data_IF_005037256308
#
_entry.id   IF_005037256308
#
_cell.length_a   1.000
_cell.length_b   1.000
_cell.length_c   1.000
_cell.angle_alpha   90.00
_cell.angle_beta   90.00
_cell.angle_gamma   90.00
#
_symmetry.space_group_name_H-M   'P 1'
#
loop_
_entity.id
_entity.type
_entity.pdbx_description
1 polymer ?
#
# COMPACT_ATOMS: atom_id res chain seq x y z
N UNK A 1 15.00 7.82 26.26
CA UNK A 1 14.77 9.42 25.54
C UNK A 1 14.26 10.51 26.51
N UNK A 2 14.78 11.64 26.45
CA UNK A 2 14.84 12.28 26.70
C UNK A 2 13.95 13.64 26.27
N UNK A 3 13.43 14.55 27.76
CA UNK A 3 12.57 15.83 27.37
C UNK A 3 12.88 16.58 26.20
N UNK A 4 14.50 16.84 25.62
CA UNK A 4 15.33 17.42 24.88
C UNK A 4 15.05 16.51 23.59
N UNK A 5 15.11 15.87 23.64
CA UNK A 5 15.76 14.27 22.60
C UNK A 5 14.24 15.13 20.91
N UNK A 6 15.29 15.05 19.90
CA UNK A 6 14.35 15.51 18.99
C UNK A 6 13.82 13.88 18.04
N UNK A 7 13.01 13.56 17.21
CA UNK A 7 12.43 12.21 16.40
C UNK A 7 12.10 13.30 15.16
N UNK A 8 12.91 12.53 14.59
CA UNK A 8 12.56 12.93 12.57
C UNK A 8 11.81 12.00 11.76
N UNK A 9 10.80 12.21 11.50
CA UNK A 9 10.03 10.95 10.91
C UNK A 9 9.95 11.45 9.32
N UNK A 10 10.60 10.84 8.64
CA UNK A 10 10.79 11.56 7.01
C UNK A 10 9.93 10.70 6.26
N UNK A 11 8.85 10.74 5.77
CA UNK A 11 7.55 10.25 5.10
C UNK A 11 6.08 10.55 5.92
N UNK A 12 5.49 11.41 5.32
CA UNK A 12 3.87 11.62 5.82
C UNK A 12 3.08 11.07 5.29
N UNK A 13 3.06 9.68 4.86
CA UNK A 13 2.09 8.63 4.80
C UNK A 13 1.53 8.05 6.10
N UNK A 14 0.84 6.89 5.71
CA UNK A 14 0.05 6.64 6.95
C UNK A 14 1.12 5.77 7.85
N UNK A 15 2.47 5.49 7.76
CA UNK A 15 3.35 4.54 8.66
C UNK A 15 3.90 5.96 9.81
N UNK A 16 3.96 6.85 8.95
CA UNK A 16 4.71 8.25 9.64
C UNK A 16 3.69 8.80 10.17
N UNK A 17 2.58 8.89 10.38
CA UNK A 17 1.06 8.72 10.98
C UNK A 17 1.33 8.45 12.21
N UNK A 18 1.07 6.72 11.86
CA UNK A 18 1.19 6.18 12.86
C UNK A 18 2.59 5.86 14.01
N UNK A 19 3.55 6.05 13.28
CA UNK A 19 4.95 6.26 14.24
C UNK A 19 4.77 7.39 15.21
N UNK A 20 3.76 8.89 14.85
CA UNK A 20 4.10 9.53 15.80
C UNK A 20 3.26 9.39 16.82
N UNK A 21 1.88 9.30 16.55
CA UNK A 21 0.88 8.67 17.36
C UNK A 21 1.55 7.79 18.76
N UNK A 22 1.99 6.70 17.74
CA UNK A 22 2.42 5.89 19.07
C UNK A 22 3.79 6.36 19.80
N UNK A 23 4.54 7.17 19.17
CA UNK A 23 5.60 7.61 19.94
C UNK A 23 4.75 8.85 21.16
N UNK A 24 3.88 9.35 20.91
CA UNK A 24 3.26 10.19 21.71
C UNK A 24 2.40 9.18 22.81
N UNK A 25 1.94 7.95 22.30
CA UNK A 25 0.94 7.03 23.65
C UNK A 25 2.04 6.94 24.63
N UNK A 26 3.46 6.40 23.91
CA UNK A 26 4.36 5.79 24.48
C UNK A 26 5.00 6.95 25.58
N UNK A 27 4.50 8.07 25.58
CA UNK A 27 4.94 9.28 26.72
C UNK A 27 6.54 10.11 26.14
N UNK A 28 6.74 10.24 24.27
CA UNK A 28 7.86 10.78 24.56
C UNK A 28 7.42 12.16 23.99
N UNK A 29 7.68 13.29 25.11
CA UNK A 29 7.53 14.50 25.15
C UNK A 29 8.42 15.66 24.56
N UNK A 30 9.49 14.69 24.31
CA UNK A 30 10.55 15.26 23.26
C UNK A 30 10.26 16.15 21.74
N UNK A 31 10.49 16.78 20.73
CA UNK A 31 10.61 17.25 19.60
C UNK A 31 10.05 16.37 18.54
N UNK A 32 8.83 16.38 17.61
CA UNK A 32 8.50 15.26 16.59
C UNK A 32 8.51 16.12 15.42
N UNK A 33 9.54 16.00 14.11
CA UNK A 33 9.56 16.77 12.91
C UNK A 33 9.21 15.90 11.83
N UNK A 34 7.90 16.02 11.27
CA UNK A 34 7.59 14.84 10.34
C UNK A 34 7.46 15.70 8.85
N UNK A 35 8.61 14.96 7.89
CA UNK A 35 9.19 15.28 6.71
C UNK A 35 7.87 14.95 5.54
N UNK A 36 7.54 15.03 4.57
CA UNK A 36 6.50 14.67 4.06
C UNK A 36 6.67 15.52 2.36
N UNK A 37 7.14 14.73 1.44
CA UNK A 37 6.79 14.95 0.27
C UNK A 37 5.47 15.44 -0.79
N UNK A 38 5.09 15.16 -0.24
CA UNK A 38 3.24 15.45 -0.92
C UNK A 38 3.19 16.92 -0.12
N UNK A 39 2.26 17.89 -0.92
CA UNK A 39 1.68 19.21 0.54
C UNK A 39 0.50 18.50 1.00
N UNK A 40 0.51 17.58 1.40
CA UNK A 40 -1.00 17.35 2.20
C UNK A 40 -0.35 16.31 3.68
N UNK A 41 -1.16 16.80 4.07
CA UNK A 41 -1.60 15.30 5.06
C UNK A 41 -1.71 13.94 5.11
N UNK A 42 -1.28 13.22 5.74
CA UNK A 42 -1.44 11.78 6.28
C UNK A 42 -3.51 11.56 5.74
N UNK A 43 -3.57 11.00 4.43
CA UNK A 43 -4.90 10.72 4.01
C UNK A 43 -4.99 9.03 3.72
N UNK A 44 -6.21 8.76 3.14
CA UNK A 44 -6.47 7.23 2.66
C UNK A 44 -6.50 6.98 1.98
N UNK A 45 -4.71 6.25 1.55
CA UNK A 45 -4.62 5.87 -0.16
C UNK A 45 -4.90 5.07 -0.33
N UNK A 46 -6.02 4.02 -0.23
CA UNK A 46 -6.61 3.25 -1.24
C UNK A 46 -7.53 3.65 -1.90
N UNK A 47 -8.14 4.94 -0.98
CA UNK A 47 -9.01 5.59 -2.06
C UNK A 47 -8.78 6.15 -3.52
N UNK A 48 -6.96 6.35 -3.59
CA UNK A 48 -6.74 6.70 -5.16
C UNK A 48 -7.46 6.28 -6.75
N UNK A 49 -7.41 5.05 -6.34
CA UNK A 49 -7.78 4.28 -7.19
C UNK A 49 -9.35 3.93 -7.41
N UNK A 50 -9.84 4.83 -6.35
CA UNK A 50 -11.31 4.59 -6.60
C UNK A 50 -12.00 5.56 -6.53
N UNK A 51 -12.46 6.02 -5.13
CA UNK A 51 -13.50 7.45 -4.84
C UNK A 51 -13.11 8.33 -5.56
N UNK A 52 -11.46 8.61 -4.75
CA UNK A 52 -10.93 9.96 -5.23
C UNK A 52 -10.55 10.46 -6.94
N UNK A 53 -10.22 9.07 -7.49
CA UNK A 53 -10.29 9.17 -9.07
C UNK A 53 -12.01 9.39 -9.96
N UNK A 54 -12.37 8.58 -9.12
CA UNK A 54 -13.96 8.72 -9.72
C UNK A 54 -14.78 10.39 -9.12
N UNK A 55 -13.90 10.88 -8.55
CA UNK A 55 -14.79 11.93 -7.63
C UNK A 55 -16.24 11.63 -6.69
N UNK A 56 -15.99 10.56 -5.84
CA UNK A 56 -16.70 10.46 -5.25
C UNK A 56 -16.49 11.05 -4.15
N UNK A 57 -15.62 11.29 -4.06
CA UNK A 57 -14.84 11.49 -2.81
C UNK A 57 -13.51 13.15 -2.38
N UNK A 58 -13.92 13.78 -2.81
CA UNK A 58 -13.26 15.10 -2.47
C UNK A 58 -11.50 14.90 -1.52
N UNK A 59 -10.87 15.51 -2.13
CA UNK A 59 -9.35 14.69 -1.46
C UNK A 59 -9.18 15.59 0.52
N UNK A 60 -10.12 16.39 0.67
CA UNK A 60 -10.23 16.70 2.43
C UNK A 60 -10.53 15.53 3.00
N UNK A 61 -11.82 15.30 2.30
CA UNK A 61 -12.28 13.91 2.73
C UNK A 61 -11.79 12.80 3.23
N UNK A 62 -10.85 12.24 2.29
CA UNK A 62 -10.02 11.08 2.47
C UNK A 62 -9.06 11.55 3.68
N UNK A 63 -8.61 12.40 4.37
CA UNK A 63 -7.49 13.15 5.29
C UNK A 63 -7.89 11.96 6.21
N UNK A 64 -6.62 11.68 7.26
CA UNK A 64 -7.10 10.65 8.00
C UNK A 64 -6.33 12.01 9.05
N UNK A 65 -7.26 12.12 10.71
CA UNK A 65 -7.06 12.56 11.20
C UNK A 65 -6.52 12.08 12.55
N UNK A 66 -5.78 12.88 13.37
CA UNK A 66 -4.50 11.76 14.48
C UNK A 66 -5.48 11.34 15.43
N UNK A 67 -5.31 10.28 15.85
CA UNK A 67 -6.33 10.05 17.28
C UNK A 67 -6.03 10.69 18.32
N UNK A 68 -4.84 11.47 18.43
CA UNK A 68 -4.43 12.40 19.71
C UNK A 68 -3.91 13.72 18.87
N UNK A 69 -3.97 14.72 19.68
CA UNK A 69 -2.86 16.10 19.29
C UNK A 69 -1.74 15.64 19.56
N UNK A 70 -1.07 15.27 18.65
CA UNK A 70 0.67 15.16 18.46
C UNK A 70 1.32 16.31 18.40
N UNK A 71 1.24 17.24 18.52
CA UNK A 71 2.02 18.18 18.98
C UNK A 71 3.69 18.11 17.91
N UNK A 72 3.18 17.63 16.53
CA UNK A 72 3.98 18.07 15.36
C UNK A 72 4.36 19.18 15.06
N UNK A 73 5.49 18.99 14.57
CA UNK A 73 6.24 20.30 13.37
C UNK A 73 6.06 19.19 11.92
N UNK A 74 4.86 19.59 11.14
CA UNK A 74 5.12 19.18 9.82
C UNK A 74 5.34 20.02 8.54
N UNK A 75 6.23 19.20 8.42
CA UNK A 75 7.18 19.78 7.05
C UNK A 75 6.70 19.28 5.62
N UNK A 76 5.54 19.51 5.30
CA UNK A 76 4.43 19.29 3.83
C UNK A 76 5.44 19.93 2.29
N UNK A 77 5.08 19.23 1.35
CA UNK A 77 5.37 19.63 0.35
C UNK A 77 7.45 19.59 0.22
N UNK A 78 7.74 18.87 1.34
CA UNK A 78 9.05 19.08 1.85
C UNK A 78 9.89 17.47 1.44
N UNK A 79 10.73 17.29 0.57
CA UNK A 79 11.68 15.99 0.18
C UNK A 79 12.67 16.42 1.22
N UNK A 80 13.07 14.76 1.28
CA UNK A 80 14.54 14.50 2.37
C UNK A 80 15.61 14.55 0.50
N UNK A 81 16.29 15.52 0.60
CA UNK A 81 17.68 15.01 -0.30
C UNK A 81 18.62 13.61 0.27
N UNK A 82 19.07 14.01 1.35
CA UNK A 82 20.26 13.45 1.57
C UNK A 82 20.44 12.89 3.35
N UNK A 83 20.33 11.79 3.89
CA UNK A 83 21.10 11.47 4.79
C UNK A 83 22.52 11.11 5.79
N UNK A 84 23.08 12.27 6.57
CA UNK A 84 24.13 12.03 7.04
C UNK A 84 23.52 11.28 8.17
N UNK A 85 24.06 9.65 7.99
CA UNK A 85 23.47 8.94 8.98
C UNK A 85 24.68 8.92 10.65
N UNK A 86 25.76 9.61 9.92
CA UNK A 86 27.63 10.20 11.39
C UNK A 86 26.86 11.01 11.84
N UNK A 87 26.44 11.83 11.37
CA UNK A 87 26.12 13.36 12.09
C UNK A 87 24.61 13.25 12.49
N UNK A 88 24.53 12.32 12.50
CA UNK A 88 22.36 12.26 12.41
C UNK A 88 21.47 13.35 12.06
N UNK A 89 21.95 13.42 10.76
CA UNK A 89 21.32 14.75 10.22
C UNK A 89 20.53 14.42 8.99
N UNK A 90 19.52 14.77 8.73
CA UNK A 90 18.35 14.97 7.11
C UNK A 90 18.77 16.17 6.62
N UNK A 91 18.79 15.83 5.83
CA UNK A 91 19.09 16.94 4.55
C UNK A 91 17.79 17.37 4.00
N UNK A 92 17.60 19.05 3.74
CA UNK A 92 16.70 19.51 2.88
C UNK A 92 16.60 20.37 1.64
N UNK A 93 16.09 20.77 0.56
CA UNK A 93 15.97 22.03 0.14
C UNK A 93 16.31 23.37 0.90
N UNK A 94 17.25 23.73 -0.06
CA UNK A 94 17.45 25.03 0.17
C UNK A 94 18.41 25.01 1.24
N UNK A 95 19.47 23.86 1.43
CA UNK A 95 20.40 23.96 2.37
C UNK A 95 19.77 23.51 3.88
N UNK A 96 18.53 23.22 4.19
CA UNK A 96 18.47 23.44 5.90
C UNK A 96 18.82 22.04 6.15
N UNK A 97 19.06 21.64 6.88
CA UNK A 97 18.94 20.32 7.98
C UNK A 97 18.74 20.49 8.90
N UNK A 98 18.10 18.91 9.35
CA UNK A 98 17.41 18.42 10.61
C UNK A 98 18.33 17.87 11.34
N UNK A 99 18.86 17.90 12.39
CA UNK A 99 19.76 16.80 13.16
C UNK A 99 18.28 16.10 14.27
N UNK A 100 18.84 14.56 14.80
CA UNK A 100 17.65 14.07 15.08
C UNK A 100 18.36 12.94 16.69
N UNK A 101 17.78 12.80 17.59
CA UNK A 101 18.09 11.89 18.41
C UNK A 101 17.84 10.45 17.96
N UNK A 102 17.12 10.47 17.39
CA UNK A 102 16.19 9.44 16.73
C UNK A 102 15.72 9.20 15.31
N UNK A 103 15.44 8.72 14.06
CA UNK A 103 15.16 8.63 12.88
C UNK A 103 14.29 7.17 12.50
N UNK A 104 12.80 8.31 12.34
CA UNK A 104 12.05 6.77 11.39
C UNK A 104 11.84 6.98 10.04
N UNK A 105 12.14 6.17 8.95
CA UNK A 105 12.34 6.19 7.62
C UNK A 105 10.88 5.80 7.26
N UNK A 106 9.90 6.75 6.67
CA UNK A 106 8.92 5.76 6.24
C UNK A 106 7.97 6.23 5.08
N UNK A 107 9.35 6.67 3.98
CA UNK A 107 9.30 7.30 2.42
C UNK A 107 8.08 6.08 1.79
N UNK A 108 7.93 5.30 2.13
CA UNK A 108 7.36 4.51 1.62
C UNK A 108 8.06 3.98 -0.04
N UNK A 109 7.00 4.22 -1.19
CA UNK A 109 6.94 3.52 -2.40
C UNK A 109 7.08 4.66 -3.51
N UNK A 110 8.07 4.89 -4.89
CA UNK A 110 7.14 5.44 -6.09
C UNK A 110 6.53 3.99 -6.64
N UNK A 111 5.97 4.63 -8.13
CA UNK A 111 5.31 4.12 -8.64
C UNK A 111 6.39 3.98 -9.99
N UNK A 112 6.03 2.39 -10.16
CA UNK A 112 7.38 2.04 -11.45
C UNK A 112 6.96 2.97 -12.86
N UNK A 113 7.59 3.37 -13.38
CA UNK A 113 7.60 3.69 -15.21
C UNK A 113 7.75 2.60 -15.92
N UNK A 114 7.00 2.08 -17.23
CA UNK A 114 7.58 1.62 -18.05
C UNK A 114 9.03 1.95 -19.00
N UNK A 115 9.98 1.38 -19.79
CA UNK A 115 10.47 1.80 -19.96
C UNK A 115 10.40 2.13 -21.69
N UNK A 116 10.75 3.41 -21.44
CA UNK A 116 10.06 3.89 -23.51
C UNK A 116 8.58 4.67 -23.05
N UNK A 117 8.01 4.66 -21.98
CA UNK A 117 6.67 5.46 -21.96
C UNK A 117 7.18 6.82 -22.05
N UNK A 118 6.07 7.28 -23.28
CA UNK A 118 6.16 8.76 -22.91
C UNK A 118 5.85 9.80 -21.67
N UNK A 119 7.53 9.59 -20.60
CA UNK A 119 6.70 10.50 -19.78
C UNK A 119 6.02 11.89 -19.54
N UNK A 120 6.10 12.30 -20.05
CA UNK A 120 6.07 13.99 -20.79
C UNK A 120 4.54 14.23 -21.07
N UNK A 121 4.27 13.11 -21.30
CA UNK A 121 2.68 12.91 -22.24
C UNK A 121 1.65 12.84 -21.16
N UNK A 122 0.70 14.18 -20.70
CA UNK A 122 0.28 14.29 -19.82
C UNK A 122 -1.37 13.52 -20.18
N UNK A 123 -1.26 12.66 -20.92
CA UNK A 123 -2.45 11.61 -20.92
C UNK A 123 -1.42 9.91 -20.42
N UNK A 124 -0.52 9.84 -20.44
CA UNK A 124 0.15 8.48 -19.77
C UNK A 124 0.41 8.82 -18.03
N UNK A 125 0.07 8.37 -17.46
CA UNK A 125 0.17 8.54 -15.74
C UNK A 125 0.41 7.40 -15.40
N UNK A 126 0.97 7.52 -14.17
CA UNK A 126 1.06 6.79 -12.77
C UNK A 126 -0.18 6.79 -12.07
N UNK A 127 -0.33 6.27 -11.29
CA UNK A 127 -1.48 6.27 -10.05
C UNK A 127 -1.01 5.75 -8.48
N UNK A 128 -0.32 6.37 -7.25
CA UNK A 128 -0.20 6.78 -6.49
C UNK A 128 -0.36 7.69 -5.24
N UNK A 129 -0.88 9.04 -5.49
CA UNK A 129 -1.11 10.16 -4.76
C UNK A 129 -2.45 10.73 -5.01
N UNK A 130 -3.17 11.65 -4.59
CA UNK A 130 -3.90 12.44 -4.62
C UNK A 130 -3.72 13.20 -6.11
N UNK A 131 -3.05 14.09 -6.17
CA UNK A 131 -2.24 14.55 -7.32
C UNK A 131 -2.29 13.76 -8.77
N UNK A 132 -2.01 12.06 -8.98
CA UNK A 132 -2.17 11.67 -9.57
C UNK A 132 -3.24 11.59 -10.25
N UNK A 133 -4.86 11.36 -9.09
CA UNK A 133 -5.91 10.71 -9.13
C UNK A 133 -6.69 12.11 -10.04
N UNK A 134 -6.44 13.50 -9.27
CA UNK A 134 -6.76 14.51 -10.28
C UNK A 134 -6.19 15.03 -11.25
N UNK A 135 -5.18 14.28 -11.73
CA UNK A 135 -4.63 14.44 -13.17
C UNK A 135 -5.01 13.55 -14.00
N UNK A 136 -5.48 12.51 -13.71
CA UNK A 136 -6.16 11.18 -14.86
C UNK A 136 -7.71 11.80 -14.94
N UNK A 137 -8.28 12.33 -13.63
CA UNK A 137 -9.64 12.93 -14.06
C UNK A 137 -9.68 14.11 -14.92
N UNK A 138 -8.29 15.25 -14.86
CA UNK A 138 -9.00 16.10 -15.96
C UNK A 138 -8.58 15.84 -17.39
N UNK A 139 -7.14 14.55 -17.34
CA UNK A 139 -7.37 13.77 -19.12
C UNK A 139 -8.45 13.77 -19.04
N UNK A 140 -9.09 12.55 -18.66
CA UNK A 140 -10.13 11.79 -18.78
C UNK A 140 -11.65 13.03 -19.18
N UNK A 141 -11.50 14.40 -18.30
CA UNK A 141 -12.41 15.04 -18.98
C UNK A 141 -13.73 14.32 -18.38
N UNK A 142 -15.29 15.16 -19.39
CA UNK A 142 -16.63 14.48 -18.74
C UNK A 142 -16.73 13.82 -20.34
N UNK A 143 -16.09 13.57 -21.16
CA UNK A 143 -16.50 12.96 -22.19
C UNK A 143 -16.00 11.42 -22.20
N UNK A 144 -16.27 10.48 -23.04
CA UNK A 144 -16.79 9.09 -22.95
C UNK A 144 -15.62 8.63 -23.50
N UNK A 145 -14.11 8.79 -23.18
CA UNK A 145 -12.81 8.92 -23.65
C UNK A 145 -12.58 6.95 -23.20
N UNK A 146 -11.52 6.34 -24.13
CA UNK A 146 -11.10 5.34 -23.67
C UNK A 146 -9.75 5.37 -22.90
N UNK A 147 -9.62 4.90 -22.11
CA UNK A 147 -8.68 4.68 -20.80
C UNK A 147 -7.95 2.52 -21.11
N UNK A 148 -6.40 3.03 -21.83
CA UNK A 148 -6.14 1.70 -21.41
C UNK A 148 -4.96 2.18 -19.74
N UNK A 149 -5.52 0.53 -19.24
CA UNK A 149 -4.59 0.43 -18.08
C UNK A 149 -3.69 -0.73 -18.51
N UNK A 150 -2.51 -0.41 -17.81
CA UNK A 150 -1.19 -1.40 -17.67
C UNK A 150 -0.52 -1.77 -16.92
N UNK A 151 -1.03 -3.34 -16.83
CA UNK A 151 -0.70 -3.69 -15.33
C UNK A 151 -1.80 -3.98 -14.23
N UNK A 152 -1.85 -5.93 -14.63
CA UNK A 152 -3.34 -6.84 -14.24
C UNK A 152 -3.09 -6.60 -12.76
N UNK A 153 -2.22 -6.06 -11.69
CA UNK A 153 -2.29 -6.39 -10.32
C UNK A 153 -3.43 -5.89 -9.62
N UNK A 154 -3.35 -5.78 -8.54
CA UNK A 154 -4.66 -5.07 -7.37
C UNK A 154 -5.27 -3.87 -7.88
N UNK A 155 -4.18 -2.81 -8.21
CA UNK A 155 -4.17 -1.69 -8.41
C UNK A 155 -4.59 -1.30 -9.92
N UNK A 156 -4.50 -2.07 -10.86
CA UNK A 156 -5.02 -2.21 -11.63
C UNK A 156 -6.38 -2.44 -12.32
N UNK A 157 -5.93 -3.64 -11.69
CA UNK A 157 -7.98 -4.17 -11.68
C UNK A 157 -8.73 -3.06 -10.69
N UNK A 158 -8.12 -2.58 -9.82
CA UNK A 158 -9.44 -1.28 -9.12
C UNK A 158 -9.42 0.10 -9.94
N UNK A 159 -8.36 0.44 -10.47
CA UNK A 159 -8.46 1.29 -11.72
C UNK A 159 -9.48 1.15 -12.78
N UNK A 160 -9.23 -0.13 -13.06
CA UNK A 160 -10.42 -0.42 -14.47
C UNK A 160 -11.55 -0.43 -14.07
N UNK A 161 -12.00 -1.46 -12.89
CA UNK A 161 -13.25 -1.80 -12.01
C UNK A 161 -14.02 0.10 -12.03
N UNK A 162 -13.48 0.97 -11.45
CA UNK A 162 -13.39 2.44 -11.24
C UNK A 162 -13.78 3.13 -12.53
N UNK A 163 -13.10 2.78 -13.29
CA UNK A 163 -13.39 3.57 -14.99
C UNK A 163 -14.01 2.64 -15.40
N UNK A 164 -15.03 1.63 -15.41
CA UNK A 164 -15.85 1.24 -15.65
C UNK A 164 -17.01 1.37 -15.35
N UNK A 165 -17.49 1.66 -13.99
CA UNK A 165 -18.33 2.36 -13.03
C UNK A 165 -18.64 3.83 -13.66
N UNK A 166 -16.92 4.48 -13.86
CA UNK A 166 -17.67 5.88 -14.88
C UNK A 166 -18.16 5.88 -16.14
N UNK A 167 -18.79 4.34 -16.96
CA UNK A 167 -18.76 4.30 -18.06
C UNK A 167 -18.03 4.13 -19.25
N UNK A 168 -16.84 4.06 -18.67
CA UNK A 168 -15.54 4.73 -19.78
C UNK A 168 -15.19 3.37 -20.51
N UNK A 169 -15.04 3.49 -22.02
CA UNK A 169 -13.93 1.98 -22.33
C UNK A 169 -12.96 1.75 -21.31
N UNK A 170 -12.86 0.65 -21.04
CA UNK A 170 -11.54 0.37 -20.66
C UNK A 170 -10.59 -1.03 -20.95
N UNK A 171 -9.58 -0.63 -21.62
CA UNK A 171 -8.98 -2.20 -21.96
C UNK A 171 -7.48 -2.14 -20.51
N UNK A 172 -7.93 -3.25 -20.31
CA UNK A 172 -6.70 -3.72 -19.03
C UNK A 172 -5.80 -4.47 -19.75
N UNK A 173 -4.15 -4.27 -20.07
CA UNK A 173 -3.13 -5.03 -20.38
C UNK A 173 -2.20 -5.51 -19.17
N UNK A 174 -1.91 -7.01 -19.48
CA UNK A 174 -1.31 -7.54 -18.19
C UNK A 174 -0.64 -8.86 -18.69
N UNK A 175 0.79 -8.76 -18.56
CA UNK A 175 1.83 -9.71 -18.99
C UNK A 175 1.60 -11.53 -18.56
N UNK A 176 0.47 -11.86 -17.27
CA UNK A 176 0.09 -12.54 -16.92
C UNK A 176 -0.78 -13.36 -17.91
N UNK A 177 -1.11 -14.48 -17.36
CA UNK A 177 -2.22 -15.32 -18.36
C UNK A 177 -3.91 -14.79 -17.92
N UNK A 178 -3.83 -14.16 -17.10
CA UNK A 178 -5.20 -13.56 -16.62
C UNK A 178 -5.01 -12.60 -15.16
N UNK A 179 -6.21 -11.86 -15.02
CA UNK A 179 -6.16 -10.89 -13.96
C UNK A 179 -5.87 -11.05 -12.64
N UNK A 180 -5.07 -10.85 -11.78
CA UNK A 180 -5.10 -11.30 -10.22
C UNK A 180 -4.26 -12.93 -10.62
N UNK A 181 -3.99 -13.00 -11.38
CA UNK A 181 -3.11 -14.44 -11.54
C UNK A 181 -2.45 -15.47 -10.61
N UNK A 182 -1.81 -14.55 -10.08
CA UNK A 182 -1.08 -15.14 -8.82
C UNK A 182 -2.08 -15.66 -7.20
N UNK A 183 -3.07 -15.19 -7.02
CA UNK A 183 -4.02 -15.36 -6.30
C UNK A 183 -4.55 -17.00 -6.50
N UNK A 184 -4.38 -17.54 -7.88
CA UNK A 184 -4.30 -18.55 -7.72
C UNK A 184 -5.81 -18.60 -8.87
N UNK A 185 -6.14 -19.65 -10.30
CA UNK A 185 -7.01 -20.10 -10.64
C UNK A 185 -8.42 -19.35 -10.71
N UNK A 186 -9.13 -19.66 -9.20
CA UNK A 186 -10.20 -19.91 -8.55
C UNK A 186 -10.26 -18.04 -9.00
N UNK A 187 -9.87 -16.91 -8.31
CA UNK A 187 -9.84 -15.71 -8.05
C UNK A 187 -9.24 -14.90 -9.25
N UNK A 188 -8.43 -15.50 -10.36
CA UNK A 188 -8.62 -14.61 -11.56
C UNK A 188 -9.33 -15.29 -12.28
N UNK A 189 -10.15 -16.72 -12.09
CA UNK A 189 -11.56 -16.57 -13.21
C UNK A 189 -12.58 -15.85 -12.86
N UNK A 190 -12.60 -15.22 -11.40
CA UNK A 190 -13.90 -14.84 -11.03
C UNK A 190 -13.73 -13.82 -11.48
N UNK A 191 -12.82 -12.89 -11.07
CA UNK A 191 -12.71 -11.42 -11.76
C UNK A 191 -12.58 -11.24 -13.39
N UNK A 192 -12.29 -12.24 -13.89
CA UNK A 192 -12.06 -12.47 -15.42
C UNK A 192 -13.52 -12.37 -15.92
N UNK A 193 -14.63 -12.95 -15.50
CA UNK A 193 -16.06 -12.66 -15.49
C UNK A 193 -16.65 -11.51 -15.29
N UNK A 194 -15.75 -11.05 -13.90
CA UNK A 194 -16.38 -9.89 -13.79
C UNK A 194 -16.22 -8.70 -14.39
N UNK A 195 -15.03 -8.87 -14.87
CA UNK A 195 -14.60 -7.86 -15.89
C UNK A 195 -15.06 -7.92 -17.48
N UNK A 196 -15.36 -9.30 -17.37
CA UNK A 196 -16.41 -9.49 -18.72
C UNK A 196 -17.77 -8.68 -18.53
N UNK A 197 -18.16 -9.08 -17.47
CA UNK A 197 -19.82 -8.85 -17.22
C UNK A 197 -20.02 -6.80 -17.39
N UNK A 198 -18.74 -6.56 -17.04
CA UNK A 198 -18.86 -4.58 -16.70
C UNK A 198 -18.16 -4.34 -17.91
N UNK A 199 -17.94 -5.33 -19.11
CA UNK A 199 -17.17 -5.14 -20.41
C UNK A 199 -16.08 -4.09 -20.70
N UNK A 200 -15.38 -4.67 -19.73
CA UNK A 200 -13.98 -4.37 -19.74
C UNK A 200 -13.61 -5.28 -20.68
N UNK A 201 -12.13 -4.72 -21.08
CA UNK A 201 -11.42 -5.15 -22.69
C UNK A 201 -10.17 -6.31 -21.89
N UNK A 202 -9.89 -7.40 -21.95
CA UNK A 202 -8.91 -7.45 -21.67
C UNK A 202 -8.00 -8.11 -22.23
N UNK A 203 -6.39 -7.78 -22.60
CA UNK A 203 -5.22 -7.98 -23.07
C UNK A 203 -4.16 -8.48 -22.39
N UNK A 204 -4.65 -9.76 -22.03
CA UNK A 204 -3.53 -10.73 -21.32
C UNK A 204 -2.86 -11.07 -22.46
N UNK A 205 -1.89 -11.75 -21.41
CA UNK A 205 -0.72 -12.22 -22.27
C UNK A 205 0.04 -11.83 -22.68
N UNK A 206 0.25 -10.00 -23.15
CA UNK A 206 0.71 -9.05 -23.27
C UNK A 206 1.53 -8.32 -22.84
N UNK A 207 2.18 -7.44 -24.06
CA UNK A 207 2.98 -6.58 -23.40
C UNK A 207 3.11 -5.28 -24.27
N UNK A 208 3.55 -3.75 -23.74
CA UNK A 208 3.62 -2.64 -25.15
C UNK A 208 4.75 -2.74 -25.41
N UNK A 209 4.89 -3.22 -26.84
CA UNK A 209 5.98 -3.22 -27.91
C UNK A 209 6.37 -1.53 -28.30
N UNK A 210 5.63 -0.66 -28.18
CA UNK A 210 5.87 0.41 -29.13
C UNK A 210 4.86 1.39 -28.33
N UNK A 211 5.19 2.98 -28.96
CA UNK A 211 4.45 4.16 -28.07
C UNK A 211 4.41 5.26 -29.15
N UNK A 212 3.09 5.39 -29.63
CA UNK A 212 2.63 6.24 -30.53
C UNK A 212 2.61 7.87 -29.76
N UNK A 213 2.24 8.74 -29.67
CA UNK A 213 1.73 9.92 -29.23
C UNK A 213 1.55 11.09 -30.76
N UNK A 214 0.19 10.93 -30.35
CA UNK A 214 -0.44 12.32 -31.42
C UNK A 214 -0.57 13.39 -30.65
N UNK A 215 -1.24 14.44 -31.38
CA UNK A 215 -1.96 15.67 -30.97
C UNK A 215 -3.34 15.36 -29.90
N UNK A 216 -3.80 14.53 -29.79
CA UNK A 216 -5.36 13.70 -29.56
C UNK A 216 -5.18 12.53 -28.76
N UNK A 217 -4.65 11.35 -29.08
CA UNK A 217 -4.44 10.22 -28.43
C UNK A 217 -3.30 9.66 -28.56
N UNK A 218 -2.91 8.59 -27.59
CA UNK A 218 -1.71 8.20 -27.03
C UNK A 218 -2.06 6.31 -28.12
N UNK A 219 -0.83 6.02 -29.01
CA UNK A 219 -0.86 4.61 -29.77
C UNK A 219 -0.68 3.71 -28.86
N UNK A 220 -0.93 2.62 -28.69
CA UNK A 220 -0.16 1.35 -28.29
C UNK A 220 -0.07 0.01 -29.14
N UNK A 221 1.28 -0.26 -29.59
CA UNK A 221 1.58 -1.13 -30.03
C UNK A 221 1.63 -2.47 -29.56
N UNK A 222 1.15 -3.78 -29.21
CA UNK A 222 1.17 -4.47 -28.27
C UNK A 222 2.27 -5.73 -28.78
N UNK A 223 2.56 -6.68 -28.31
CA UNK A 223 3.40 -7.90 -28.59
C UNK A 223 2.83 -8.64 -29.53
N UNK A 224 1.43 -8.84 -28.73
CA UNK A 224 0.15 -9.92 -30.04
C UNK A 224 0.18 -9.17 -31.17
N UNK A 225 0.46 -8.28 -31.82
CA UNK A 225 0.55 -7.44 -33.00
C UNK A 225 -1.14 -6.96 -32.75
N UNK A 226 -1.42 -6.82 -31.87
CA UNK A 226 -3.03 -5.57 -31.09
C UNK A 226 -2.36 -4.07 -31.60
N UNK A 227 -2.91 -3.38 -32.04
CA UNK A 227 -3.28 -1.81 -31.72
C UNK A 227 -3.72 -1.28 -31.13
N UNK A 228 -3.76 -0.40 -30.07
CA UNK A 228 -4.94 0.50 -29.11
C UNK A 228 -4.49 1.51 -29.28
N UNK A 229 -5.58 2.41 -29.57
CA UNK A 229 -5.74 3.61 -29.28
C UNK A 229 -6.45 4.20 -28.06
N UNK A 230 -5.95 4.96 -27.05
CA UNK A 230 -6.28 5.70 -25.78
C UNK A 230 -6.01 7.20 -26.01
N UNK A 231 -6.99 7.50 -24.68
CA UNK A 231 -6.91 8.75 -24.75
C UNK A 231 -6.72 9.46 -23.23
N UNK A 232 -6.34 8.02 -22.31
CA UNK A 232 -5.29 8.11 -21.24
C UNK A 232 -5.44 6.61 -20.84
N UNK A 233 -3.85 6.61 -20.73
CA UNK A 233 -3.04 5.74 -20.33
C UNK A 233 -2.62 5.52 -19.10
N UNK A 234 -2.65 4.73 -18.06
CA UNK A 234 -2.69 4.56 -16.43
C UNK A 234 -2.05 2.97 -16.26
N UNK A 235 -0.41 3.95 -16.33
CA UNK A 235 0.69 2.46 -15.43
C UNK A 235 0.67 2.11 -13.64
N UNK A 236 0.54 1.00 -13.73
CA UNK A 236 0.21 -0.14 -12.33
C UNK A 236 0.85 -1.05 -12.61
N UNK A 237 2.15 -1.03 -12.57
CA UNK A 237 3.08 -2.24 -13.31
C UNK A 237 4.20 -2.47 -11.86
N UNK A 238 3.57 -1.87 -10.85
CA UNK A 238 4.21 -2.10 -9.61
C UNK A 238 4.84 -1.04 -8.84
N UNK A 239 6.05 -0.99 -7.70
CA UNK A 239 6.81 0.09 -7.24
C UNK A 239 7.95 0.40 -7.16
N UNK A 240 9.09 1.22 -6.89
CA UNK A 240 9.89 1.18 -6.29
C UNK A 240 10.44 1.69 -5.12
N UNK A 241 11.09 1.47 -4.08
CA UNK A 241 11.37 1.88 -2.56
C UNK A 241 11.90 2.88 -2.89
N UNK A 242 11.60 4.02 -2.11
CA UNK A 242 11.93 5.65 -2.13
C UNK A 242 12.75 5.82 -1.16
N UNK A 243 14.20 5.60 -2.07
CA UNK A 243 15.66 5.25 -1.02
C UNK A 243 16.48 6.47 -1.86
N UNK A 244 16.17 7.19 -2.58
CA UNK A 244 17.01 7.89 -3.84
C UNK A 244 18.11 9.19 -2.46
N UNK A 245 17.33 9.22 -1.81
CA UNK A 245 18.08 10.28 -0.84
C UNK A 245 18.29 9.84 0.31
N UNK A 246 18.60 8.22 0.34
CA UNK A 246 19.63 7.62 1.55
C UNK A 246 21.00 7.04 0.44
N UNK A 247 21.09 7.23 -0.28
CA UNK A 247 22.65 6.92 -1.33
C UNK A 247 23.72 7.83 -0.39
N UNK A 248 24.26 6.57 -0.42
CA UNK A 248 25.86 7.45 0.54
C UNK A 248 25.88 7.55 2.17
N UNK A 249 24.46 7.53 2.33
CA UNK A 249 24.51 6.76 4.11
C UNK A 249 24.70 5.91 3.98
N UNK A 250 25.40 5.04 5.59
CA UNK A 250 25.53 4.05 5.67
C UNK A 250 25.06 2.59 5.69
N UNK A 251 23.14 3.39 4.94
CA UNK A 251 22.39 2.23 5.68
C UNK A 251 22.23 1.26 4.38
N UNK A 252 22.14 0.25 4.66
CA UNK A 252 22.57 -0.99 3.83
C UNK A 252 20.47 -0.81 3.09
N UNK A 253 20.81 -0.62 1.64
CA UNK A 253 19.84 -0.31 0.47
C UNK A 253 19.93 -2.03 -0.80
N UNK A 254 18.61 -2.53 -0.22
CA UNK A 254 18.85 -3.32 -1.24
C UNK A 254 17.15 -3.97 -1.21
N UNK A 255 16.46 -3.55 -2.12
CA UNK A 255 15.35 -3.41 -2.39
C UNK A 255 14.31 -2.73 -1.70
N UNK A 256 14.81 -1.53 -0.99
CA UNK A 256 14.70 -1.05 0.90
C UNK A 256 15.43 -1.12 0.97
N UNK A 257 15.08 -0.21 1.96
CA UNK A 257 15.95 -0.58 3.69
C UNK A 257 16.43 -1.61 4.27
N UNK A 258 17.29 -2.41 4.50
CA UNK A 258 17.31 -3.57 5.08
C UNK A 258 17.13 -3.35 6.39
N UNK A 259 16.50 -4.16 7.14
CA UNK A 259 16.25 -3.98 8.55
C UNK A 259 16.24 -5.29 9.16
N UNK A 260 16.16 -5.19 10.50
CA UNK A 260 16.75 -6.07 11.53
C UNK A 260 15.16 -6.76 11.58
N UNK A 261 14.92 -7.57 12.28
CA UNK A 261 13.31 -8.16 12.49
C UNK A 261 12.44 -6.86 13.60
N UNK A 262 13.75 -6.17 14.49
CA UNK A 262 13.26 -5.28 15.57
C UNK A 262 12.80 -4.19 14.53
N UNK A 263 12.86 -3.76 13.19
CA UNK A 263 12.56 -2.68 12.26
C UNK A 263 13.89 -1.67 12.47
N UNK A 264 15.23 -1.98 12.82
CA UNK A 264 16.13 -1.57 12.91
C UNK A 264 16.79 -1.02 11.59
N UNK A 265 17.26 -0.42 11.08
CA UNK A 265 18.36 -0.24 9.83
C UNK A 265 19.18 -0.91 10.17
N UNK A 266 19.79 -1.93 8.95
CA UNK A 266 21.19 -1.85 9.25
C UNK A 266 22.21 -0.86 8.78
N UNK A 267 23.61 -0.35 9.87
CA UNK A 267 24.38 0.56 9.18
C UNK A 267 24.05 1.66 10.12
N UNK A 268 22.82 1.88 11.09
CA UNK A 268 23.16 2.73 11.97
C UNK A 268 22.08 2.48 13.19
N UNK A 269 22.23 3.16 14.22
CA UNK A 269 21.53 2.64 15.82
C UNK A 269 20.43 3.20 16.17
N UNK A 270 20.43 4.70 15.95
CA UNK A 270 19.40 5.60 16.52
C UNK A 270 18.07 5.58 14.59
N UNK A 271 18.22 4.41 14.10
CA UNK A 271 17.24 4.58 12.99
C UNK A 271 16.64 3.08 12.53
N UNK A 272 15.06 3.72 12.97
CA UNK A 272 13.96 2.33 12.76
C UNK A 272 13.10 2.63 10.82
N UNK A 273 12.42 1.67 10.26
CA UNK A 273 12.07 1.76 9.26
C UNK A 273 10.57 1.08 9.36
N UNK A 274 10.06 1.86 8.92
CA UNK A 274 8.15 1.88 8.49
C UNK A 274 8.06 1.25 7.24
N UNK A 275 6.89 0.48 7.21
CA UNK A 275 5.70 0.98 5.57
C UNK A 275 5.98 0.12 4.69
N UNK A 276 5.98 0.91 3.52
CA UNK A 276 6.38 -0.22 1.76
C UNK A 276 7.72 -0.32 1.92
N UNK A 277 8.48 0.91 2.66
CA UNK A 277 9.88 0.85 2.46
C UNK A 277 11.26 -0.10 3.13
N UNK A 278 10.40 -0.37 4.06
CA UNK A 278 11.17 -1.75 5.24
C UNK A 278 11.74 -2.74 4.57
N UNK A 279 12.60 -3.12 4.56
CA UNK A 279 12.86 -4.59 4.34
C UNK A 279 13.02 -5.79 5.50
N UNK A 280 12.61 -6.25 6.12
CA UNK A 280 12.42 -6.85 6.88
C UNK A 280 12.21 -8.33 6.93
N UNK A 281 13.32 -9.55 8.24
CA UNK A 281 12.50 -10.54 8.19
C UNK A 281 11.47 -10.61 8.95
N UNK A 282 10.52 -11.49 8.39
CA UNK A 282 9.10 -11.80 9.48
C UNK A 282 9.44 -13.11 9.86
N UNK A 283 9.78 -12.96 11.09
CA UNK A 283 9.81 -14.64 11.82
C UNK A 283 9.12 -15.64 11.44
N UNK A 284 8.18 -14.73 12.16
CA UNK A 284 6.54 -15.88 11.81
C UNK A 284 6.83 -16.60 10.24
N UNK A 285 7.22 -16.26 9.37
CA UNK A 285 7.19 -16.95 8.04
C UNK A 285 8.22 -17.39 8.08
N UNK A 286 9.72 -16.43 8.03
CA UNK A 286 11.20 -16.97 7.76
C UNK A 286 12.00 -15.68 8.26
N UNK A 287 13.45 -15.76 7.95
CA UNK A 287 14.50 -15.29 8.20
C UNK A 287 14.78 -14.54 6.73
N UNK A 288 14.43 -14.97 5.45
CA UNK A 288 14.51 -13.96 4.44
C UNK A 288 13.81 -12.41 4.68
N UNK A 289 14.74 -11.43 4.72
CA UNK A 289 14.23 -10.14 4.76
C UNK A 289 13.23 -9.99 3.64
N UNK A 290 12.18 -9.12 3.40
CA UNK A 290 10.86 -8.84 2.71
C UNK A 290 10.32 -7.61 2.96
N UNK A 291 10.22 -6.88 1.36
CA UNK A 291 8.93 -5.53 1.70
C UNK A 291 7.44 -6.37 1.74
N UNK A 292 6.72 -5.60 2.08
CA UNK A 292 5.46 -5.64 2.21
C UNK A 292 4.50 -4.66 2.11
N UNK A 293 3.78 -4.72 1.08
CA UNK A 293 3.34 -3.27 0.27
C UNK A 293 1.83 -3.33 0.62
N UNK A 294 1.59 -3.54 2.00
CA UNK A 294 -0.18 -3.06 2.46
C UNK A 294 -0.27 -1.85 3.37
N UNK A 295 -1.73 -1.40 2.77
CA UNK A 295 -2.06 -0.70 4.02
C UNK A 295 -1.96 -0.78 5.51
N UNK A 296 -2.29 -1.83 5.55
CA UNK A 296 -2.04 -2.71 7.19
C UNK A 296 -1.14 -2.69 7.65
N UNK A 297 0.74 -3.13 7.05
CA UNK A 297 1.29 -3.04 7.37
C UNK A 297 1.77 -1.83 7.50
N UNK A 298 1.36 -0.83 6.59
CA UNK A 298 1.87 0.65 6.74
C UNK A 298 1.45 0.83 8.26
N UNK A 299 0.13 0.75 8.83
CA UNK A 299 0.07 1.17 9.69
C UNK A 299 0.42 0.28 10.91
N UNK A 300 0.64 -1.09 10.83
CA UNK A 300 0.96 -1.48 11.84
C UNK A 300 2.82 -1.54 12.06
N UNK A 301 3.88 -0.89 11.01
CA UNK A 301 5.10 -1.38 10.94
C UNK A 301 5.70 0.06 11.60
N UNK A 302 4.57 1.25 11.12
CA UNK A 302 4.73 2.46 11.83
C UNK A 302 4.88 2.72 13.00
N UNK A 303 3.64 2.19 14.21
CA UNK A 303 3.67 1.70 15.37
C UNK A 303 4.94 0.86 16.03
N UNK A 304 5.27 -0.17 15.38
CA UNK A 304 6.35 -1.11 15.70
C UNK A 304 7.54 -0.60 15.59
N UNK A 305 7.80 0.68 14.69
CA UNK A 305 9.02 1.20 14.74
C UNK A 305 9.03 2.47 15.58
N UNK A 306 8.29 2.73 16.33
CA UNK A 306 8.36 3.81 16.97
C UNK A 306 8.00 3.14 18.45
N UNK A 307 8.02 2.16 18.68
CA UNK A 307 8.22 0.90 19.58
C UNK A 307 9.35 0.71 20.10
N UNK A 308 10.17 0.01 18.52
CA UNK A 308 11.11 -0.18 18.84
C UNK A 308 12.47 0.88 18.98
N UNK A 309 12.19 2.13 18.40
CA UNK A 309 13.01 3.50 18.88
C UNK A 309 12.87 3.74 19.77
N UNK A 310 11.80 3.40 21.01
CA UNK A 310 11.84 4.06 22.03
C UNK A 310 12.36 2.86 23.07
N UNK A 311 12.45 1.87 22.62
CA UNK A 311 13.25 0.48 23.47
C UNK A 311 14.22 0.64 23.38
N UNK A 312 14.88 0.86 22.29
CA UNK A 312 15.92 0.98 21.89
C UNK A 312 16.57 -0.73 21.31
N UNK A 313 17.52 -0.33 20.71
CA UNK A 313 18.15 -1.53 19.67
C UNK A 313 18.42 -3.30 20.55
N UNK A 314 18.81 -2.63 21.76
CA UNK A 314 19.00 -4.21 22.81
C UNK A 314 17.41 -4.87 23.26
N UNK A 315 16.67 -3.96 23.64
CA UNK A 315 15.39 -4.14 24.13
C UNK A 315 14.35 -4.12 23.39
N UNK A 316 14.33 -3.89 21.69
CA UNK A 316 13.56 -3.81 20.93
C UNK A 316 12.94 -5.49 20.44
N UNK A 317 11.85 -5.54 20.52
CA UNK A 317 10.69 -7.02 20.16
C UNK A 317 10.86 -6.84 18.37
N UNK A 318 11.33 -8.27 18.09
CA UNK A 318 10.78 -8.49 16.68
C UNK A 318 9.08 -8.10 16.21
N UNK A 319 8.74 -7.61 15.41
CA UNK A 319 8.12 -7.55 14.27
C UNK A 319 7.54 -8.32 13.86
N UNK A 320 6.62 -9.37 14.15
CA UNK A 320 6.10 -10.55 13.20
C UNK A 320 4.95 -10.11 13.01
N UNK A 321 4.18 -9.68 11.81
CA UNK A 321 3.03 -9.51 11.95
C UNK A 321 2.30 -10.67 10.88
N UNK A 322 1.16 -10.70 11.10
CA UNK A 322 0.66 -11.66 10.04
C UNK A 322 -0.36 -11.16 8.84
N UNK A 323 0.17 -10.83 7.90
CA UNK A 323 -0.14 -10.00 7.08
C UNK A 323 -1.33 -10.24 6.52
N UNK A 324 -2.40 -8.70 6.11
CA UNK A 324 -3.45 -9.07 5.68
C UNK A 324 -3.92 -7.98 4.83
N UNK A 325 -4.53 -8.03 3.52
CA UNK A 325 -4.63 -7.13 2.65
C UNK A 325 -6.24 -7.70 2.05
N UNK A 326 -6.99 -6.71 1.42
CA UNK A 326 -8.17 -6.34 0.95
C UNK A 326 -7.73 -5.10 -0.44
N UNK A 327 -9.04 -5.76 -1.10
CA UNK A 327 -9.20 -4.97 -2.58
C UNK A 327 -10.69 -5.03 -2.81
N UNK A 328 -11.18 -4.03 -3.08
CA UNK A 328 -12.46 -3.97 -3.54
C UNK A 328 -12.56 -3.45 -4.75
N UNK A 329 -13.29 -4.56 -5.81
CA UNK A 329 -13.32 -5.04 -7.00
C UNK A 329 -14.81 -5.09 -7.93
N UNK A 330 -15.31 -4.11 -7.94
CA UNK A 330 -16.94 -3.83 -8.84
C UNK A 330 -17.71 -4.16 -6.99
N UNK A 331 -18.38 -5.10 -7.20
CA UNK A 331 -18.95 -5.42 -5.96
C UNK A 331 -18.88 -6.62 -4.94
N UNK A 332 -17.86 -7.05 -5.63
CA UNK A 332 -16.67 -8.08 -4.79
C UNK A 332 -15.56 -7.48 -4.17
N UNK A 333 -15.35 -8.19 -2.90
CA UNK A 333 -13.71 -8.11 -2.30
C UNK A 333 -13.06 -9.41 -2.36
N UNK A 334 -11.89 -9.22 -2.59
CA UNK A 334 -10.90 -9.47 -2.53
C UNK A 334 -9.85 -9.82 -0.79
N UNK A 335 -9.95 -10.84 -0.74
CA UNK A 335 -9.30 -10.72 1.16
C UNK A 335 -8.07 -11.48 1.39
N UNK A 336 -6.67 -11.19 1.61
CA UNK A 336 -6.14 -12.04 1.62
C UNK A 336 -5.29 -11.96 3.24
N UNK A 337 -4.77 -13.19 3.76
CA UNK A 337 -4.32 -13.12 4.54
C UNK A 337 -2.68 -14.00 4.72
N UNK A 338 -1.93 -14.18 5.78
CA UNK A 338 -0.52 -14.45 5.52
C UNK A 338 0.58 -14.03 3.89
N UNK A 339 1.16 -14.84 3.65
CA UNK A 339 2.30 -14.51 2.37
C UNK A 339 1.61 -15.60 1.42
N UNK A 340 0.44 -15.11 0.49
CA UNK A 340 0.25 -15.79 -0.52
C UNK A 340 1.24 -15.69 -2.00
N UNK A 341 1.66 -14.92 -1.73
CA UNK A 341 3.04 -14.19 -3.03
C UNK A 341 4.09 -15.26 -2.65
N UNK A 342 4.52 -16.31 -1.67
CA UNK A 342 5.69 -17.32 -1.49
C UNK A 342 5.04 -18.84 -1.59
N UNK A 343 3.77 -19.04 -1.58
CA UNK A 343 3.07 -20.00 -2.02
C UNK A 343 3.47 -20.65 -3.84
N UNK A 344 4.07 -21.67 -3.38
CA UNK A 344 4.53 -22.64 -4.54
C UNK A 344 3.17 -23.32 -5.51
N UNK A 345 2.42 -23.94 -4.44
CA UNK A 345 1.34 -24.45 -4.58
C UNK A 345 0.00 -23.80 -3.88
N UNK A 346 -1.17 -23.91 -4.74
CA UNK A 346 -2.32 -23.50 -4.15
C UNK A 346 -2.72 -24.76 -4.33
N UNK A 347 -3.94 -24.92 -2.73
CA UNK A 347 -4.94 -25.80 -2.87
C UNK A 347 -6.70 -25.27 -2.07
N UNK A 348 -7.49 -25.97 -2.50
CA UNK A 348 -8.37 -25.67 -2.09
C UNK A 348 -8.97 -25.60 -0.91
N UNK A 349 -9.13 -24.56 -0.16
CA UNK A 349 -9.93 -24.99 0.85
C UNK A 349 -11.08 -24.67 1.32
N UNK A 350 -11.42 -24.64 2.98
CA UNK A 350 -13.19 -24.68 2.62
C UNK A 350 -13.73 -23.56 2.05
N UNK A 351 -15.09 -23.44 2.04
CA UNK A 351 -15.92 -22.24 1.60
C UNK A 351 -15.44 -21.28 0.47
N UNK A 352 -14.63 -21.97 -0.71
CA UNK A 352 -14.26 -21.34 -1.65
C UNK A 352 -13.00 -20.46 -1.58
N UNK A 353 -11.95 -20.78 -0.23
CA UNK A 353 -10.87 -20.08 -0.08
C UNK A 353 -9.97 -20.57 -0.40
N UNK A 354 -9.08 -19.64 -1.63
CA UNK A 354 -7.48 -20.76 -1.94
C UNK A 354 -6.53 -20.54 -0.98
N UNK A 355 -5.57 -21.73 -0.37
CA UNK A 355 -4.60 -21.64 0.50
C UNK A 355 -3.34 -21.63 -0.56
N UNK A 356 -2.66 -21.03 0.10
CA UNK A 356 -0.89 -21.30 -0.76
C UNK A 356 -0.13 -21.83 -0.18
N UNK A 357 0.11 -22.91 -0.45
CA UNK A 357 1.44 -23.92 0.12
C UNK A 357 2.60 -23.82 -0.07
N UNK A 358 3.18 -23.44 0.91
CA UNK A 358 5.08 -23.58 0.59
C UNK A 358 6.06 -25.01 1.46
N UNK A 359 6.32 -25.60 0.73
CA UNK A 359 6.91 -26.63 1.45
C UNK A 359 6.19 -27.42 2.55
N UNK A 360 5.23 -27.88 2.07
CA UNK A 360 4.51 -28.63 2.49
C UNK A 360 3.32 -27.69 4.06
N UNK A 361 3.84 -26.28 4.03
CA UNK A 361 2.97 -25.35 5.25
C UNK A 361 2.07 -24.37 4.49
N UNK A 362 0.91 -24.43 5.00
CA UNK A 362 -0.10 -23.26 4.60
C UNK A 362 0.43 -21.99 5.08
N UNK A 363 0.70 -21.17 4.12
CA UNK A 363 1.65 -20.31 4.82
C UNK A 363 0.53 -18.51 4.09
N UNK A 364 -0.20 -18.63 3.56
CA UNK A 364 -1.33 -17.89 3.30
C UNK A 364 -2.69 -18.42 2.30
N UNK A 365 -3.76 -17.76 2.82
CA UNK A 365 -4.90 -17.77 2.22
C UNK A 365 -5.70 -16.41 1.43
N UNK A 366 -6.76 -16.90 0.74
CA UNK A 366 -7.37 -15.66 -0.45
C UNK A 366 -8.68 -15.91 -0.74
N UNK A 367 -9.44 -15.20 -0.15
CA UNK A 367 -10.96 -15.23 -0.66
C UNK A 367 -11.45 -14.37 -1.71
N UNK A 368 -12.39 -14.99 -2.12
CA UNK A 368 -12.86 -13.55 -3.36
C UNK A 368 -14.17 -13.84 -2.95
N UNK A 369 -14.93 -12.64 -2.04
CA UNK A 369 -16.14 -12.59 -1.80
C UNK A 369 -16.54 -12.98 -0.72
N UNK A 370 -15.69 -13.40 0.40
CA UNK A 370 -15.98 -14.96 1.39
C UNK A 370 -15.64 -14.39 2.44
N UNK A 371 -16.16 -13.46 3.18
CA UNK A 371 -15.86 -12.59 4.30
C UNK A 371 -15.70 -13.44 5.85
N UNK A 372 -16.77 -13.85 5.95
CA UNK A 372 -16.48 -15.41 7.06
C UNK A 372 -15.86 -16.64 6.76
N UNK A 373 -15.44 -17.02 5.92
CA UNK A 373 -14.77 -18.10 5.39
C UNK A 373 -13.44 -17.09 5.84
N UNK A 374 -13.18 -16.26 5.72
CA UNK A 374 -11.46 -15.52 5.80
C UNK A 374 -11.24 -15.23 7.33
N UNK A 375 -12.22 -14.47 8.08
CA UNK A 375 -11.96 -14.33 9.68
C UNK A 375 -11.54 -16.00 9.83
N UNK A 376 -12.21 -17.51 9.65
CA UNK A 376 -12.19 -18.53 9.98
C UNK A 376 -10.44 -18.37 9.63
N UNK A 377 -9.94 -18.75 8.23
CA UNK A 377 -8.93 -18.74 7.66
C UNK A 377 -7.38 -17.59 8.33
N UNK A 378 -8.24 -16.45 8.84
CA UNK A 378 -6.87 -15.64 9.56
C UNK A 378 -6.84 -16.06 11.05
N UNK A 379 -7.61 -16.38 11.62
CA UNK A 379 -7.35 -17.63 13.13
C UNK A 379 -6.63 -18.55 12.87
N UNK A 380 -7.15 -19.59 11.95
CA UNK A 380 -6.17 -20.72 11.44
C UNK A 380 -4.83 -20.40 11.23
N UNK A 381 -4.64 -19.19 9.97
CA UNK A 381 -3.31 -19.28 10.10
C UNK A 381 -2.61 -18.63 11.30
N UNK A 382 -2.92 -17.79 11.93
CA UNK A 382 -2.59 -16.93 13.03
C UNK A 382 -2.52 -18.35 14.00
N UNK A 383 -2.69 -18.85 14.35
CA UNK A 383 -2.38 -20.53 14.83
C UNK A 383 -1.30 -21.41 14.31
N UNK A 384 -1.32 -21.47 13.09
CA UNK A 384 -0.41 -22.35 12.10
C UNK A 384 1.12 -21.33 11.84
N UNK A 385 0.75 -20.63 11.76
CA UNK A 385 2.13 -19.43 12.20
C UNK A 385 2.04 -18.80 13.44
N UNK A 386 2.86 -19.41 14.47
CA UNK A 386 2.68 -18.76 15.81
C UNK A 386 3.74 -17.77 15.96
N UNK A 387 3.66 -16.75 16.63
CA UNK A 387 5.00 -15.84 16.94
C UNK A 387 5.94 -16.61 17.43
N UNK A 388 7.14 -16.06 16.99
CA UNK A 388 8.14 -16.68 17.71
C UNK A 388 8.32 -16.69 18.96
N UNK A 389 8.92 -16.84 20.21
CA UNK A 389 9.11 -16.74 21.37
C UNK A 389 10.44 -16.08 21.56
N UNK A 390 10.40 -14.84 22.36
CA UNK A 390 11.29 -14.02 22.38
C UNK A 390 12.41 -14.96 23.08
N UNK A 391 13.60 -14.71 21.99
CA UNK A 391 15.18 -15.22 22.98
C UNK A 391 15.37 -14.63 24.28
N UNK A 392 14.66 -14.02 24.31
CA UNK A 392 15.69 -13.16 26.05
C UNK A 392 13.99 -12.79 26.94
N UNK A 393 14.33 -13.18 27.94
CA UNK A 393 13.28 -12.69 29.36
C UNK A 393 12.41 -11.76 28.68
N UNK A 394 11.04 -11.47 29.00
CA UNK A 394 10.37 -10.00 28.36
C UNK A 394 10.16 -9.33 29.62
N UNK A 395 10.88 -8.29 29.07
CA UNK A 395 11.13 -7.17 30.37
C UNK A 395 9.18 -6.93 30.84
N UNK A 396 9.34 -6.66 31.96
CA UNK A 396 8.13 -6.52 33.12
C UNK A 396 6.92 -5.79 31.86
N UNK A 397 5.61 -5.47 31.82
CA UNK A 397 4.94 -5.75 30.94
C UNK A 397 4.89 -4.04 31.42
N UNK A 398 4.93 -2.86 30.27
CA UNK A 398 4.92 -1.65 30.60
C UNK A 398 3.58 -1.44 30.95
N UNK A 399 2.93 0.00 31.46
CA UNK A 399 1.51 0.19 32.14
C UNK A 399 1.00 0.41 30.33
N UNK A 400 1.45 0.41 29.63
CA UNK A 400 0.74 0.39 27.88
C UNK A 400 1.26 -0.63 27.12
N UNK A 401 1.47 -1.98 27.59
CA UNK A 401 0.83 -3.32 27.57
C UNK A 401 -0.82 -3.37 26.62
N UNK A 402 -1.58 -2.53 27.02
CA UNK A 402 -3.08 -2.39 26.95
C UNK A 402 -3.07 -3.10 25.43
N UNK A 403 -3.55 -3.84 25.17
CA UNK A 403 -3.85 -4.49 23.27
C UNK A 403 -4.32 -3.23 22.98
N UNK A 404 -4.00 -3.17 21.69
CA UNK A 404 -4.97 -2.46 20.33
C UNK A 404 -6.14 -2.53 20.94
N UNK A 405 -6.65 -1.59 21.82
CA UNK A 405 -8.24 -1.40 21.10
C UNK A 405 -9.15 -1.96 20.21
N UNK A 406 -9.86 -2.60 20.25
CA UNK A 406 -10.75 -3.14 18.97
C UNK A 406 -11.00 -1.99 18.51
N UNK A 407 -10.65 -0.56 19.29
CA UNK A 407 -11.36 0.69 18.41
C UNK A 407 -10.37 1.22 17.74
N UNK A 408 -9.28 0.93 17.81
CA UNK A 408 -7.83 1.32 16.79
C UNK A 408 -8.12 1.43 15.42
N UNK A 409 -8.90 -0.32 14.95
CA UNK A 409 -8.85 -1.31 14.21
C UNK A 409 -10.08 -1.15 14.09
N UNK A 410 -11.42 -0.50 14.86
CA UNK A 410 -12.48 -0.71 13.91
C UNK A 410 -13.06 -0.27 12.98
N UNK A 411 -11.96 1.16 12.84
CA UNK A 411 -12.84 1.52 11.48
C UNK A 411 -12.41 0.78 10.29
N UNK A 412 -11.31 0.07 9.80
CA UNK A 412 -10.57 -1.01 9.43
C UNK A 412 -11.32 -2.32 9.82
N UNK A 413 -11.72 -2.61 10.80
CA UNK A 413 -12.26 -3.84 10.70
C UNK A 413 -13.87 -3.98 10.34
N UNK A 414 -14.24 -2.51 10.69
CA UNK A 414 -15.60 -2.39 9.73
C UNK A 414 -15.93 -2.81 7.97
N UNK A 415 -14.58 -2.46 7.82
CA UNK A 415 -14.35 -2.61 6.24
C UNK A 415 -14.29 -4.25 6.05
N UNK A 416 -13.50 -4.30 6.94
CA UNK A 416 -13.00 -6.35 7.02
C UNK A 416 -14.35 -6.79 7.22
N UNK A 417 -15.24 -6.68 8.08
CA UNK A 417 -15.89 -7.67 8.28
C UNK A 417 -17.34 -7.08 8.57
N UNK A 418 -18.06 -5.97 8.15
CA UNK A 418 -18.83 -5.08 7.73
C UNK A 418 -19.84 -6.01 6.59
N UNK A 419 -20.99 -6.21 6.76
CA UNK A 419 -22.06 -6.70 5.54
C UNK A 419 -22.27 -7.75 5.05
N UNK A 420 -22.77 -8.92 5.76
CA UNK A 420 -23.44 -9.83 5.14
C UNK A 420 -24.86 -9.38 3.92
N UNK A 421 -25.23 -9.52 3.12
CA UNK A 421 -26.50 -9.10 2.84
C UNK A 421 -27.34 -10.28 2.85
N UNK A 422 -28.08 -9.93 4.05
CA UNK A 422 -29.22 -10.50 4.68
C UNK A 422 -30.72 -9.66 3.07
N UNK A 423 -31.08 -10.80 2.85
CA UNK A 423 -32.13 -10.49 1.55
C UNK A 423 -31.70 -9.70 0.32
N UNK A 424 -32.20 -10.74 -0.85
CA UNK A 424 -32.07 -10.82 -2.08
C UNK A 424 -32.43 -8.99 -2.48
N UNK A 425 -31.23 -7.87 -2.25
CA UNK A 425 -31.51 -6.83 -3.37
C UNK A 425 -31.89 -6.59 -4.69
N UNK A 426 -32.57 -5.76 -4.75
CA UNK A 426 -33.25 -5.63 -6.34
C UNK A 426 -31.94 -4.79 -7.16
N UNK A 427 -31.55 -5.06 -8.13
CA UNK A 427 -30.65 -4.59 -8.89
C UNK A 427 -30.11 -3.45 -8.47
N UNK A 428 -29.13 -2.91 -8.46
CA UNK A 428 -28.81 -1.50 -7.47
C UNK A 428 -28.83 -0.11 -8.80
N UNK A 429 -30.10 0.10 -7.43
CA UNK A 429 -29.91 1.71 -8.07
C UNK A 429 -28.71 2.24 -8.36
N UNK A 430 -28.54 3.22 -8.64
CA UNK A 430 -26.74 3.64 -9.22
C UNK A 430 -26.82 4.31 -7.59
N UNK A 431 -25.60 3.56 -7.58
CA UNK A 431 -24.52 4.25 -6.39
C UNK A 431 -24.82 5.89 -6.21
N UNK A 432 -25.01 6.16 -4.92
CA UNK A 432 -25.48 7.69 -4.76
C UNK A 432 -24.51 8.53 -5.20
N UNK A 433 -22.79 8.56 -5.73
CA UNK A 433 -21.79 9.12 -6.23
C UNK A 433 -21.65 9.09 -7.22
N UNK A 434 -22.29 8.39 -8.25
CA UNK A 434 -22.43 8.07 -9.93
C UNK A 434 -23.73 8.97 -10.49
N UNK A 435 -24.48 9.74 -9.59
CA UNK A 435 -24.70 10.68 -10.50
C UNK A 435 -24.45 12.02 -10.52
N UNK A 436 -23.90 11.72 -12.40
CA UNK A 436 -23.85 13.62 -12.76
C UNK A 436 -24.88 13.60 -13.15
N UNK A 437 -25.00 15.49 -12.70
CA UNK A 437 -26.36 16.30 -13.11
C UNK A 437 -26.13 16.02 -14.56
N UNK A 438 -27.34 15.72 -15.32
CA UNK A 438 -27.51 16.12 -16.77
C UNK A 438 -27.65 17.80 -16.58
N UNK A 439 -26.71 18.20 -17.47
CA UNK A 439 -27.18 19.82 -17.68
C UNK A 439 -26.20 19.87 -19.30
#
# INVERSE_FOLDING_TARGET
>A
MSDGDRIVIVGAGVAGLRSAERLRELGFDGEIVLVGDEPRKPYHRPMVSKELVTGGVKPVAASLEPYLDLDVHWRLGTRATWLDSKERTVHLPGGESLWYDGLIIATGVYPRHLPGSPRHDPRVRVLRTVEDSLAVRRALGNSNKSVVVIGSGLIGNEFAASMRYMGRDVTLIGHAKAPLHRFGERIASALTKEHQHHRAKLAMNTEVRNWISTKETVGLHLTNNQFLVASCVVLSIGSVPAVDWLRGSELTIDDGVLCEATLFATGAEDVVVAGDVAKWPNLRIDETPRRVEHWMNGVESGRAAAESLMLGRGNARPYTPLPRAWSSLYDARLQTVGMPSLGKDTIELSDGVTGFVRDGRLIGAAGWDRPKAMIHWTAELDRRLPVPEPVFPAPAPSPSDTPIGEDILAPFERDFLSETPTEAVPAPERMPWARVPAG
#
